data_IF_377018484795
#
_entry.id   IF_377018484795
#
_cell.length_a   1.000
_cell.length_b   1.000
_cell.length_c   1.000
_cell.angle_alpha   90.00
_cell.angle_beta   90.00
_cell.angle_gamma   90.00
#
_symmetry.space_group_name_H-M   'P 1'
#
loop_
_entity.id
_entity.type
_entity.pdbx_description
1 polymer ?
#
# COMPACT_ATOMS: atom_id res chain seq x y z
N UNK A 1 7.10 -10.19 7.56
CA UNK A 1 8.33 -9.44 6.92
C UNK A 1 8.23 -8.84 5.37
N UNK A 2 8.37 -7.55 5.38
CA UNK A 2 8.51 -6.60 4.51
C UNK A 2 8.77 -6.98 3.21
N UNK A 3 8.72 -6.82 1.98
CA UNK A 3 9.08 -7.26 0.63
C UNK A 3 10.09 -5.89 0.20
N UNK A 4 11.07 -6.88 -0.63
CA UNK A 4 12.00 -5.82 -1.16
C UNK A 4 11.73 -5.21 -2.29
N UNK A 5 11.54 -4.22 -3.26
CA UNK A 5 11.81 -3.91 -4.57
C UNK A 5 13.22 -4.02 -4.86
N UNK A 6 13.39 -3.82 -6.58
CA UNK A 6 14.07 -4.58 -7.03
C UNK A 6 15.88 -3.23 -6.47
N UNK A 7 15.26 -2.25 -6.09
CA UNK A 7 16.28 -1.01 -5.51
C UNK A 7 16.77 -1.84 -3.94
N UNK A 8 16.40 -2.41 -3.58
CA UNK A 8 16.14 -2.99 -2.00
C UNK A 8 15.95 -2.15 -1.22
N UNK A 9 14.60 -1.23 -1.53
CA UNK A 9 13.72 -0.63 -0.72
C UNK A 9 12.97 -1.50 0.17
N UNK A 10 12.13 -1.41 0.65
CA UNK A 10 11.48 -2.40 1.61
C UNK A 10 9.32 -2.02 1.67
N UNK A 11 9.16 -2.40 1.14
CA UNK A 11 7.72 -2.17 0.76
C UNK A 11 6.74 -3.20 1.67
N UNK A 12 5.98 -2.68 2.34
CA UNK A 12 4.36 -3.03 3.02
C UNK A 12 3.63 -3.21 1.41
N UNK A 13 2.93 -4.56 1.56
CA UNK A 13 2.05 -4.85 0.86
C UNK A 13 0.60 -5.22 1.21
N UNK A 14 -0.41 -4.32 1.16
CA UNK A 14 -1.42 -4.69 1.65
C UNK A 14 -2.92 -5.23 0.42
N UNK A 15 -3.30 -6.44 0.74
CA UNK A 15 -4.26 -6.47 -0.61
C UNK A 15 -5.83 -6.62 0.53
N UNK A 16 -6.71 -5.99 -0.15
CA UNK A 16 -8.43 -5.99 -0.44
C UNK A 16 -8.88 -7.08 -1.44
N UNK A 17 -9.65 -7.53 -0.83
CA UNK A 17 -9.98 -8.57 -2.19
C UNK A 17 -10.85 -7.71 -2.84
N UNK A 18 -11.72 -6.68 -2.33
CA UNK A 18 -12.67 -5.64 -3.01
C UNK A 18 -12.36 -4.22 -3.32
N UNK A 19 -13.42 -3.25 -2.92
CA UNK A 19 -13.32 -1.90 -3.49
C UNK A 19 -12.50 -1.49 -2.00
N UNK A 20 -11.40 -1.15 -2.18
CA UNK A 20 -10.39 -0.54 -1.06
C UNK A 20 -11.04 1.60 -0.44
N UNK A 21 -11.25 1.49 0.42
CA UNK A 21 -11.50 2.56 1.06
C UNK A 21 -9.96 3.34 1.61
N UNK A 22 -10.50 4.63 2.28
CA UNK A 22 -9.35 5.44 3.42
C UNK A 22 -8.82 4.81 4.14
N UNK A 23 -9.34 3.73 4.94
CA UNK A 23 -8.68 2.47 6.32
C UNK A 23 -7.82 1.87 5.64
N UNK A 24 -7.59 1.44 4.27
CA UNK A 24 -7.02 0.93 3.65
C UNK A 24 -5.57 1.43 3.74
N UNK A 25 -5.66 3.12 3.77
CA UNK A 25 -4.25 3.49 3.44
C UNK A 25 -4.04 4.07 4.92
N UNK A 26 -4.82 4.11 5.72
CA UNK A 26 -4.78 4.79 6.93
C UNK A 26 -3.70 3.68 7.53
N UNK A 27 -4.47 2.16 7.81
CA UNK A 27 -3.44 0.96 8.04
C UNK A 27 -2.37 0.43 7.28
N UNK A 28 -2.04 1.18 6.04
CA UNK A 28 -0.59 0.83 5.28
C UNK A 28 0.18 1.91 5.49
N UNK A 29 -0.27 3.25 6.26
CA UNK A 29 0.74 4.48 6.95
C UNK A 29 1.12 3.81 7.96
N UNK A 30 0.11 3.58 8.72
CA UNK A 30 0.48 3.07 9.84
C UNK A 30 1.33 2.17 10.45
N UNK A 31 1.62 0.87 9.26
CA UNK A 31 2.37 -0.13 9.07
C UNK A 31 4.48 0.35 8.84
N UNK A 32 4.07 1.02 7.86
CA UNK A 32 5.33 1.88 7.15
C UNK A 32 5.71 2.68 8.13
N UNK A 33 5.24 3.49 8.97
CA UNK A 33 5.66 4.24 10.22
C UNK A 33 6.39 2.97 11.23
N UNK A 34 5.38 2.10 12.09
CA UNK A 34 6.43 1.43 12.91
C UNK A 34 7.37 0.57 12.11
N UNK A 35 7.62 0.48 10.66
CA UNK A 35 9.15 -0.16 10.02
C UNK A 35 9.69 0.70 10.03
N UNK A 36 9.45 1.70 10.34
CA UNK A 36 10.96 3.24 10.23
C UNK A 36 11.44 3.02 11.50
N UNK A 37 10.45 3.06 12.69
CA UNK A 37 10.87 3.12 14.36
C UNK A 37 11.87 1.96 14.07
N UNK A 38 11.61 0.91 13.56
CA UNK A 38 12.34 -0.42 13.76
C UNK A 38 13.27 -0.04 13.02
N UNK A 39 14.17 0.75 12.47
CA UNK A 39 15.14 1.39 11.39
C UNK A 39 15.45 0.85 9.76
N UNK A 40 13.96 0.26 9.17
CA UNK A 40 14.21 0.33 8.42
C UNK A 40 13.79 1.30 7.33
N UNK A 41 15.35 1.55 6.39
CA UNK A 41 15.20 2.71 5.88
C UNK A 41 14.19 2.77 4.42
N UNK A 42 13.72 3.81 3.72
CA UNK A 42 13.24 3.42 2.32
C UNK A 42 12.03 2.51 2.49
N UNK A 43 11.26 2.58 3.22
CA UNK A 43 9.99 2.08 3.84
C UNK A 43 8.47 2.48 2.95
N UNK A 44 8.35 2.08 1.72
CA UNK A 44 6.95 2.00 0.71
C UNK A 44 6.13 1.25 0.78
N UNK A 45 4.87 1.70 0.40
CA UNK A 45 3.51 1.06 0.52
C UNK A 45 3.21 0.83 -0.99
N UNK A 46 2.44 -0.47 -1.06
CA UNK A 46 1.13 -0.96 -2.12
C UNK A 46 0.06 -1.57 -1.64
N UNK A 47 -1.25 -0.53 -1.91
CA UNK A 47 -2.32 -0.96 -1.44
C UNK A 47 -3.05 -1.86 -3.14
N UNK A 48 -2.91 -3.37 -3.14
CA UNK A 48 -3.75 -3.70 -3.92
C UNK A 48 -5.43 -4.32 -3.83
N UNK A 49 -6.16 -3.60 -4.72
CA UNK A 49 -7.64 -4.10 -4.33
C UNK A 49 -8.39 -3.74 -5.96
N UNK A 50 -9.19 -4.37 -6.17
CA UNK A 50 -10.42 -4.65 -7.69
C UNK A 50 -10.60 -3.18 -7.93
N UNK A 51 -10.63 -2.42 -6.91
CA UNK A 51 -11.25 -0.99 -6.95
C UNK A 51 -11.10 0.28 -5.72
N UNK A 52 -11.22 1.32 -5.83
CA UNK A 52 -11.04 2.20 -4.86
C UNK A 52 -12.32 3.50 -4.98
N UNK A 53 -12.03 4.21 -3.96
CA UNK A 53 -12.83 5.21 -3.65
C UNK A 53 -12.23 5.99 -3.52
N UNK A 54 -13.01 7.47 -4.11
CA UNK A 54 -12.33 8.92 -4.32
C UNK A 54 -11.41 9.30 -3.09
N UNK A 55 -11.95 8.71 -1.67
CA UNK A 55 -11.39 9.05 -0.98
C UNK A 55 -9.74 8.12 -0.25
N UNK A 56 -10.25 6.90 -0.99
CA UNK A 56 -8.35 6.25 -0.90
C UNK A 56 -8.07 6.82 -1.89
N UNK A 57 -8.01 7.26 -3.06
CA UNK A 57 -7.38 7.79 -3.91
C UNK A 57 -6.57 9.19 -3.44
N UNK A 58 -7.67 10.11 -2.98
CA UNK A 58 -7.08 11.35 -2.20
C UNK A 58 -5.89 11.16 -1.32
N UNK A 59 -6.31 10.25 -0.75
CA UNK A 59 -5.33 9.64 0.72
C UNK A 59 -3.93 9.59 0.03
N UNK A 60 -4.26 8.26 -0.83
CA UNK A 60 -2.77 7.66 -1.54
C UNK A 60 -1.75 9.09 -1.98
N UNK A 61 -2.83 9.85 -2.72
CA UNK A 61 -1.74 10.55 -3.11
C UNK A 61 -1.15 12.05 -2.03
N UNK A 62 -1.88 12.13 -1.26
CA UNK A 62 -1.19 13.00 -0.03
C UNK A 62 0.12 12.68 0.54
N UNK A 63 -0.08 10.89 0.85
CA UNK A 63 1.56 10.56 1.36
C UNK A 63 2.30 10.19 0.37
N UNK A 64 3.94 10.27 0.76
CA UNK A 64 4.71 9.94 0.05
C UNK A 64 4.95 8.52 0.27
N UNK A 65 5.19 7.77 -0.75
CA UNK A 65 5.64 6.75 -1.19
C UNK A 65 5.07 5.42 -1.01
N UNK A 66 3.53 5.84 -1.16
CA UNK A 66 2.09 4.80 -1.59
C UNK A 66 1.79 4.96 -2.86
N UNK A 67 1.59 3.48 -3.27
CA UNK A 67 1.18 3.18 -5.08
C UNK A 67 -0.01 2.36 -4.50
N UNK A 68 -0.97 2.81 -5.45
CA UNK A 68 -2.42 1.92 -6.21
C UNK A 68 -2.34 1.00 -6.67
N UNK A 69 -2.00 -0.32 -6.71
CA UNK A 69 -2.12 -1.44 -7.76
C UNK A 69 -3.68 -2.26 -7.91
N UNK A 70 -4.17 -2.24 -8.98
CA UNK A 70 -5.18 -2.83 -9.23
C UNK A 70 -4.62 -4.50 -9.81
N UNK A 71 -6.21 -5.02 -9.25
CA UNK A 71 -5.71 -6.64 -9.43
C UNK A 71 -7.01 -7.28 -10.38
N UNK A 72 -7.28 -7.92 -11.32
CA UNK A 72 -8.40 -8.46 -11.90
C UNK A 72 -8.26 -9.81 -11.90
N UNK A 73 -9.12 -10.67 -11.56
CA UNK A 73 -9.19 -11.63 -11.54
C UNK A 73 -9.99 -12.52 -12.99
N UNK A 74 -9.16 -13.31 -13.90
CA UNK A 74 -9.41 -13.80 -15.37
C UNK A 74 -9.84 -15.05 -14.93
N UNK A 75 -11.00 -15.69 -15.10
CA UNK A 75 -11.11 -17.25 -14.89
C UNK A 75 -11.36 -18.02 -16.17
N UNK A 76 -10.79 -17.39 -17.74
CA UNK A 76 -10.64 -18.20 -18.82
C UNK A 76 -9.87 -19.31 -18.66
#
# INVERSE_FOLDING_TARGET
>A
MPARDHNGNYVVIKFKADQADEKGIDQLQAYMEYLREYSYRNVGGILIASSYTSRAIYAARAIKDIKLAKYEVNLR
#
